data_IF_013670013723
#
_entry.id   IF_013670013723
#
_cell.length_a   1.000
_cell.length_b   1.000
_cell.length_c   1.000
_cell.angle_alpha   90.00
_cell.angle_beta   90.00
_cell.angle_gamma   90.00
#
_symmetry.space_group_name_H-M   'P 1'
#
loop_
_entity.id
_entity.type
_entity.pdbx_description
1 polymer ?
#
# COMPACT_ATOMS: atom_id res chain seq x y z
N UNK A 1 -8.98 10.09 -24.38
CA UNK A 1 -7.43 8.77 -24.65
C UNK A 1 -7.28 8.80 -23.24
N UNK A 2 -7.49 9.61 -22.36
CA UNK A 2 -7.24 10.01 -21.08
C UNK A 2 -7.90 9.53 -19.94
N UNK A 3 -8.96 8.84 -20.31
CA UNK A 3 -10.03 8.32 -19.34
C UNK A 3 -9.55 6.91 -19.18
N UNK A 4 -9.05 6.35 -20.48
CA UNK A 4 -8.60 4.80 -20.48
C UNK A 4 -7.27 4.62 -19.81
N UNK A 5 -6.31 5.75 -19.98
CA UNK A 5 -4.79 6.24 -19.00
C UNK A 5 -5.20 6.10 -17.44
N UNK A 6 -6.04 6.78 -16.89
CA UNK A 6 -6.59 7.08 -15.70
C UNK A 6 -7.22 5.74 -15.42
N UNK A 7 -8.10 5.14 -16.01
CA UNK A 7 -8.71 3.21 -15.44
C UNK A 7 -7.72 2.61 -15.17
N UNK A 8 -6.88 2.50 -16.17
CA UNK A 8 -4.93 1.57 -15.85
C UNK A 8 -4.78 1.69 -14.70
N UNK A 9 -4.53 3.46 -14.05
CA UNK A 9 -3.86 3.57 -13.21
C UNK A 9 -4.35 3.48 -11.71
N UNK A 10 -5.92 3.58 -11.82
CA UNK A 10 -6.69 2.84 -10.65
C UNK A 10 -7.03 1.43 -11.03
N UNK A 11 -6.74 0.85 -11.98
CA UNK A 11 -6.77 -0.46 -11.83
C UNK A 11 -5.23 -0.67 -10.90
N UNK A 12 -4.07 -0.29 -11.14
CA UNK A 12 -2.75 -0.31 -10.80
C UNK A 12 -2.81 -0.16 -9.22
N UNK A 13 -3.42 0.73 -9.05
CA UNK A 13 -3.56 1.16 -7.39
C UNK A 13 -4.20 0.23 -6.52
N UNK A 14 -5.59 -0.16 -7.00
CA UNK A 14 -6.45 -1.07 -6.86
C UNK A 14 -5.86 -2.29 -6.38
N UNK A 15 -4.80 -2.89 -7.21
CA UNK A 15 -4.22 -3.96 -7.36
C UNK A 15 -2.98 -4.15 -6.35
N UNK A 16 -2.39 -2.91 -6.13
CA UNK A 16 -1.33 -2.48 -5.01
C UNK A 16 -1.82 -2.33 -3.81
N UNK A 17 -3.34 -1.70 -3.45
CA UNK A 17 -3.77 -2.22 -2.44
C UNK A 17 -4.56 -3.33 -1.83
N UNK A 18 -4.71 -4.14 -2.38
CA UNK A 18 -5.25 -5.58 -2.42
C UNK A 18 -4.06 -6.30 -1.85
N UNK A 19 -2.48 -6.30 -2.37
CA UNK A 19 -1.29 -7.15 -1.76
C UNK A 19 -0.83 -6.22 -0.49
N UNK A 20 -0.99 -4.98 -0.59
CA UNK A 20 -0.51 -4.57 0.79
C UNK A 20 -1.47 -5.06 1.81
N UNK A 21 -3.17 -4.61 1.89
CA UNK A 21 -4.02 -5.46 2.35
C UNK A 21 -3.41 -7.25 3.17
N UNK A 22 -3.31 -7.86 1.87
CA UNK A 22 -2.38 -9.01 2.11
C UNK A 22 -1.79 -9.51 2.84
N UNK A 23 -0.48 -8.58 2.41
CA UNK A 23 0.53 -7.84 3.03
C UNK A 23 0.21 -8.17 4.65
N UNK A 24 -0.27 -6.92 4.76
CA UNK A 24 -1.37 -6.76 6.45
C UNK A 24 -1.46 -8.07 7.02
N UNK A 25 -2.04 -8.68 6.68
CA UNK A 25 -3.15 -9.90 6.99
C UNK A 25 -2.16 -11.01 7.32
N UNK A 26 -1.07 -11.42 6.09
CA UNK A 26 0.14 -12.05 6.67
C UNK A 26 0.95 -11.73 7.62
N UNK A 27 1.29 -10.19 7.68
CA UNK A 27 2.02 -9.86 8.76
C UNK A 27 1.34 -10.48 9.89
N UNK A 28 2.23 -10.84 11.13
CA UNK A 28 2.12 -11.45 12.43
C UNK A 28 1.52 -10.44 13.80
N UNK A 29 1.05 -9.81 13.41
CA UNK A 29 0.88 -8.07 13.88
C UNK A 29 -0.33 -8.27 15.39
N UNK A 30 -0.14 -7.11 16.13
CA UNK A 30 -1.36 -7.05 17.16
C UNK A 30 -2.51 -6.62 16.34
N UNK A 31 -3.77 -6.78 16.43
CA UNK A 31 -5.26 -6.53 16.10
C UNK A 31 -5.35 -4.71 16.37
N UNK A 32 -5.37 -4.00 17.18
CA UNK A 32 -4.26 -2.81 17.20
C UNK A 32 -3.81 -2.02 16.35
N UNK A 33 -2.37 -2.71 15.56
CA UNK A 33 -1.70 -2.52 14.78
C UNK A 33 -2.45 -2.84 13.03
N UNK A 34 -2.46 -4.05 13.04
CA UNK A 34 -3.68 -4.50 11.80
C UNK A 34 -4.92 -3.24 11.68
N UNK A 35 -5.42 -2.91 12.88
CA UNK A 35 -6.71 -1.92 12.70
C UNK A 35 -5.67 -0.66 12.30
N UNK A 36 -4.69 -0.51 12.55
CA UNK A 36 -4.18 0.94 12.39
C UNK A 36 -3.54 1.12 11.05
N UNK A 37 -3.23 0.02 10.50
CA UNK A 37 -2.63 -0.27 9.36
C UNK A 37 -3.85 -0.16 8.32
N UNK A 38 -4.48 -1.53 8.46
CA UNK A 38 -5.65 -1.15 7.70
C UNK A 38 -6.93 0.49 7.36
N UNK A 39 -6.74 1.05 8.53
CA UNK A 39 -7.11 2.63 8.33
C UNK A 39 -6.71 3.46 7.44
N UNK A 40 -4.88 3.21 7.78
CA UNK A 40 -4.14 3.75 7.20
C UNK A 40 -4.12 3.49 5.29
N UNK A 41 -4.29 2.31 5.18
CA UNK A 41 -4.95 1.89 3.82
C UNK A 41 -6.33 2.85 3.57
N UNK A 42 -7.16 2.54 4.20
CA UNK A 42 -8.41 3.32 4.08
C UNK A 42 -8.19 5.15 3.53
N UNK A 43 -7.78 5.42 4.47
CA UNK A 43 -7.04 6.82 3.85
C UNK A 43 -6.37 6.88 2.76
N UNK A 44 -5.25 6.08 2.56
CA UNK A 44 -4.68 6.17 1.28
C UNK A 44 -5.75 5.87 -0.17
N UNK A 45 -6.67 5.26 0.12
CA UNK A 45 -7.99 4.37 -0.86
C UNK A 45 -8.63 5.79 -1.46
N UNK A 46 -8.99 6.34 -0.30
CA UNK A 46 -9.99 7.40 -0.17
C UNK A 46 -8.98 9.01 -0.85
N UNK A 47 -7.45 9.35 -0.57
CA UNK A 47 -7.00 10.28 -1.64
C UNK A 47 -6.53 9.59 -2.74
N UNK A 48 -6.71 8.25 -3.09
CA UNK A 48 -6.14 7.38 -4.50
C UNK A 48 -7.61 8.26 -4.97
N UNK A 49 -8.71 8.13 -4.68
CA UNK A 49 -10.19 8.70 -5.66
C UNK A 49 -9.48 10.29 -5.67
N UNK A 50 -8.92 11.11 -5.23
CA UNK A 50 -8.72 12.54 -5.32
C UNK A 50 -7.83 12.91 -6.17
N UNK A 51 -6.42 12.39 -5.65
CA UNK A 51 -5.20 12.42 -6.25
C UNK A 51 -3.88 10.88 -6.51
N UNK A 52 -4.52 10.45 -6.77
CA UNK A 52 -4.18 8.66 -7.27
C UNK A 52 -2.44 8.95 -7.47
N UNK A 53 -1.85 9.53 -7.88
CA UNK A 53 -0.46 9.82 -7.87
C UNK A 53 0.03 10.10 -6.88
N UNK A 54 -0.50 10.99 -5.31
CA UNK A 54 0.07 11.19 -4.48
C UNK A 54 -0.13 9.95 -3.49
N UNK A 55 -1.84 9.15 -3.63
CA UNK A 55 -1.83 7.93 -3.02
C UNK A 55 -0.92 6.46 -3.32
N UNK A 56 -0.56 6.65 -4.53
CA UNK A 56 0.32 5.34 -5.18
C UNK A 56 1.83 5.64 -4.30
N UNK A 57 2.16 7.17 -4.18
CA UNK A 57 3.91 7.35 -3.20
C UNK A 57 3.76 7.06 -2.08
N UNK A 58 2.24 7.62 -1.37
CA UNK A 58 2.25 6.95 -0.08
C UNK A 58 1.98 5.68 0.33
N UNK A 59 1.32 4.85 -0.54
CA UNK A 59 1.37 3.10 -0.89
C UNK A 59 2.64 2.87 -0.64
N UNK A 60 3.49 3.17 -1.72
CA UNK A 60 4.98 2.19 -2.07
C UNK A 60 6.11 2.94 -1.12
N UNK A 61 5.42 3.73 -0.30
CA UNK A 61 6.38 4.47 0.98
C UNK A 61 6.14 2.95 2.26
N UNK A 62 4.84 3.01 2.31
CA UNK A 62 4.14 2.19 3.56
C UNK A 62 4.38 0.86 3.02
N UNK A 63 4.24 0.24 1.90
CA UNK A 63 4.94 -0.77 2.16
C UNK A 63 6.05 -1.73 1.86
N UNK A 64 7.01 -0.45 1.24
CA UNK A 64 8.63 -0.33 2.05
C UNK A 64 9.19 -0.03 2.98
N UNK A 65 8.58 0.79 4.12
CA UNK A 65 8.60 0.68 5.07
C UNK A 65 8.25 -0.73 5.67
N UNK A 66 6.93 -1.22 5.43
CA UNK A 66 6.76 -2.76 6.34
C UNK A 66 7.71 -3.88 5.46
N UNK A 67 8.35 -3.60 4.19
CA UNK A 67 9.64 -4.64 3.38
C UNK A 67 10.39 -4.71 4.68
N UNK A 68 10.71 -3.61 4.48
CA UNK A 68 12.28 -2.85 5.81
C UNK A 68 11.99 -3.38 7.06
N UNK A 69 10.78 -4.06 7.48
CA UNK A 69 10.56 -4.67 8.72
C UNK A 69 10.89 -6.15 9.00
N UNK A 70 10.54 -6.37 7.50
CA UNK A 70 10.20 -8.11 7.16
C UNK A 70 11.94 -8.67 7.18
N UNK A 71 12.29 -10.04 7.26
CA UNK A 71 13.01 -11.01 8.53
C UNK A 71 14.26 -11.54 6.75
N UNK A 72 15.00 -10.69 6.55
CA UNK A 72 16.53 -11.07 6.11
C UNK A 72 17.36 -9.83 6.15
N UNK A 73 18.06 -9.94 7.30
CA UNK A 73 18.76 -8.84 7.50
C UNK A 73 19.79 -8.84 6.48
N UNK A 74 20.11 -8.16 6.64
CA UNK A 74 22.14 -7.42 6.41
C UNK A 74 22.55 -8.86 5.66
N UNK A 75 22.53 -8.70 3.88
CA UNK A 75 23.76 -8.90 3.69
C UNK A 75 23.69 -8.10 1.96
N UNK A 76 24.33 -7.04 2.04
CA UNK A 76 25.52 -7.09 0.39
C UNK A 76 26.30 -5.56 0.78
N UNK A 77 27.66 -5.27 1.05
CA UNK A 77 28.74 -6.14 0.33
C UNK A 77 29.59 -5.11 0.21
#
# INVERSE_FOLDING_TARGET
MEEAADVELYGLVAQRLKDAHARVRALDVSDAERAALTRSLLMVTEAAKRDLPEAARRLARFVADLDGLGPTGRTTG
#
